data_IF_637583235154
#
_entry.id   IF_637583235154
#
_cell.length_a   1.000
_cell.length_b   1.000
_cell.length_c   1.000
_cell.angle_alpha   90.00
_cell.angle_beta   90.00
_cell.angle_gamma   90.00
#
_symmetry.space_group_name_H-M   'P 1'
#
loop_
_entity.id
_entity.type
_entity.pdbx_description
1 polymer ?
#
# COMPACT_ATOMS: atom_id res chain seq x y z
N UNK A 1 0.60 10.19 10.50
CA UNK A 1 0.85 8.92 9.83
C UNK A 1 1.91 9.17 8.82
N UNK A 2 1.54 9.57 7.78
CA UNK A 2 2.18 10.09 6.81
C UNK A 2 1.90 11.75 6.19
N UNK A 3 2.86 12.73 6.39
CA UNK A 3 2.87 13.87 6.24
C UNK A 3 3.10 14.39 4.77
N UNK A 4 2.87 14.88 4.00
CA UNK A 4 3.65 15.44 2.27
C UNK A 4 3.54 16.54 2.83
N UNK A 5 4.77 17.11 2.32
CA UNK A 5 4.97 18.81 2.83
C UNK A 5 6.01 19.22 1.42
N UNK A 6 5.38 19.95 0.44
CA UNK A 6 5.41 20.53 -0.34
C UNK A 6 6.11 19.32 -2.04
N UNK A 7 5.36 18.13 -1.79
CA UNK A 7 5.97 17.31 -2.59
C UNK A 7 5.97 17.78 -4.06
N UNK A 8 6.74 18.01 -4.61
CA UNK A 8 6.85 18.12 -6.39
C UNK A 8 7.66 16.90 -6.95
N UNK A 9 7.07 16.53 -8.23
CA UNK A 9 7.80 15.32 -8.86
C UNK A 9 7.45 16.15 -10.87
N UNK A 10 9.01 15.73 -10.91
CA UNK A 10 9.44 15.81 -12.47
C UNK A 10 9.74 15.27 -13.42
N UNK A 11 9.13 14.59 -14.66
CA UNK A 11 9.62 13.92 -15.46
C UNK A 11 10.35 14.72 -16.70
N UNK A 12 11.83 14.91 -16.55
CA UNK A 12 12.58 15.72 -17.51
C UNK A 12 11.97 17.07 -17.41
N UNK A 13 10.95 17.85 -18.48
CA UNK A 13 10.94 19.30 -17.62
C UNK A 13 9.19 19.13 -17.49
N UNK A 14 9.04 18.29 -17.64
CA UNK A 14 6.85 18.02 -17.21
C UNK A 14 7.31 18.16 -15.81
N UNK A 15 6.20 19.02 -15.16
CA UNK A 15 5.77 19.20 -14.05
C UNK A 15 4.66 18.60 -13.91
N UNK A 16 4.67 17.18 -13.15
CA UNK A 16 3.08 16.33 -12.59
C UNK A 16 2.68 16.65 -11.39
N UNK A 17 3.77 16.91 -10.40
CA UNK A 17 3.36 17.27 -8.87
C UNK A 17 3.92 18.71 -8.44
N UNK A 18 3.08 19.98 -8.22
CA UNK A 18 3.53 21.05 -7.92
C UNK A 18 3.02 21.31 -6.73
N UNK A 19 4.10 21.26 -5.44
CA UNK A 19 3.93 21.34 -4.03
C UNK A 19 2.32 20.83 -2.97
N UNK A 20 2.41 19.97 -3.57
CA UNK A 20 1.21 19.26 -3.20
C UNK A 20 1.78 19.20 -1.24
N UNK A 21 1.12 19.13 -0.55
CA UNK A 21 1.08 19.50 1.38
C UNK A 21 -0.14 18.62 1.70
N UNK A 22 0.04 17.27 2.47
CA UNK A 22 -1.67 17.23 2.69
C UNK A 22 -1.05 16.40 4.18
N UNK A 23 -1.59 15.73 5.04
CA UNK A 23 -1.50 14.62 5.87
C UNK A 23 -2.41 13.69 6.11
N UNK A 24 -2.37 11.96 6.34
CA UNK A 24 -3.02 11.05 6.42
C UNK A 24 -2.74 10.62 7.74
N UNK A 25 -3.91 10.34 8.52
CA UNK A 25 -3.75 10.34 9.53
C UNK A 25 -4.22 8.39 10.07
N UNK A 26 -3.68 8.04 11.39
CA UNK A 26 -4.41 6.33 11.19
C UNK A 26 -6.07 6.53 11.08
N UNK A 27 -5.87 5.77 10.44
CA UNK A 27 -7.63 5.30 10.30
C UNK A 27 -8.37 5.83 8.72
N UNK A 28 -7.48 6.62 8.80
CA UNK A 28 -7.70 7.61 7.26
C UNK A 28 -8.40 7.13 6.02
N UNK A 29 -9.53 7.21 5.95
CA UNK A 29 -9.76 6.54 3.81
C UNK A 29 -9.91 7.74 2.88
N UNK A 30 -8.51 8.04 2.94
CA UNK A 30 -8.46 9.17 1.78
C UNK A 30 -8.80 9.09 0.52
N UNK A 31 -9.65 9.52 -0.42
CA UNK A 31 -9.95 9.22 -1.27
C UNK A 31 -9.41 10.47 -2.56
N UNK A 32 -8.80 9.89 -3.51
CA UNK A 32 -7.79 11.23 -4.08
C UNK A 32 -8.57 11.03 -5.72
N UNK A 33 -9.59 12.03 -6.25
CA UNK A 33 -10.06 12.09 -7.74
C UNK A 33 -9.56 13.24 -8.39
N UNK A 34 -9.75 13.36 -9.80
CA UNK A 34 -9.41 14.18 -10.69
C UNK A 34 -9.24 13.59 -12.02
N UNK A 35 -9.11 14.33 -13.33
CA UNK A 35 -9.22 14.38 -14.80
C UNK A 35 -8.11 12.81 -14.92
N UNK A 36 -8.23 12.50 -15.92
CA UNK A 36 -6.85 11.70 -16.24
C UNK A 36 -5.42 12.35 -16.52
N UNK A 37 -4.35 12.34 -16.51
CA UNK A 37 -3.04 12.82 -16.56
C UNK A 37 -2.94 13.64 -15.30
N UNK A 38 -3.89 14.45 -14.48
CA UNK A 38 -3.56 15.11 -13.27
C UNK A 38 -2.99 15.11 -12.43
N UNK A 39 -2.01 13.78 -12.49
CA UNK A 39 -0.78 13.60 -11.22
C UNK A 39 -1.17 12.53 -10.17
N UNK A 40 -2.71 11.94 -10.17
CA UNK A 40 -2.79 10.98 -9.33
C UNK A 40 -1.99 9.79 -9.32
N UNK A 41 -1.80 9.09 -9.35
CA UNK A 41 -1.16 7.91 -9.60
C UNK A 41 0.10 8.27 -9.65
N UNK A 42 0.70 9.33 -10.23
CA UNK A 42 2.18 9.87 -9.60
C UNK A 42 2.00 9.86 -8.13
N UNK A 43 1.00 11.00 -7.43
CA UNK A 43 1.14 11.27 -6.07
C UNK A 43 1.22 9.83 -5.38
N UNK A 44 -0.02 9.11 -5.37
CA UNK A 44 0.13 7.65 -4.69
C UNK A 44 1.65 7.21 -4.95
N UNK A 45 2.06 6.88 -6.09
CA UNK A 45 3.32 6.22 -6.09
C UNK A 45 4.00 6.92 -5.26
N UNK A 46 4.73 8.46 -5.69
CA UNK A 46 5.27 9.29 -4.12
C UNK A 46 5.14 8.13 -2.94
N UNK A 47 4.19 8.41 -2.79
CA UNK A 47 3.95 7.99 -0.86
C UNK A 47 4.50 6.98 -0.36
N UNK A 48 4.82 5.99 -1.19
CA UNK A 48 6.02 5.23 -0.64
C UNK A 48 7.07 4.98 -1.84
N UNK A 49 7.72 6.14 -2.65
CA UNK A 49 8.74 6.11 -3.23
C UNK A 49 9.33 5.12 -4.46
N UNK A 50 7.61 4.73 -5.21
CA UNK A 50 8.12 3.97 -6.41
C UNK A 50 7.93 4.67 -7.17
N UNK A 51 8.05 6.09 -7.30
CA UNK A 51 8.21 7.50 -8.10
C UNK A 51 9.23 8.19 -7.11
N UNK A 52 10.47 8.43 -7.52
CA UNK A 52 10.95 9.12 -6.63
C UNK A 52 10.76 10.78 -6.22
N UNK A 53 10.58 11.50 -5.37
CA UNK A 53 9.76 13.23 -4.96
C UNK A 53 11.39 13.42 -5.83
N UNK A 54 10.78 14.97 -6.69
CA UNK A 54 11.90 15.46 -6.89
C UNK A 54 11.99 16.96 -5.88
N UNK A 55 11.15 16.93 -4.92
CA UNK A 55 11.12 18.20 -4.18
C UNK A 55 10.33 17.88 -3.22
N UNK A 56 10.83 18.40 -1.85
CA UNK A 56 9.84 18.16 -0.96
C UNK A 56 10.07 16.84 -0.42
N UNK A 57 8.97 16.49 1.08
CA UNK A 57 9.42 15.37 1.75
C UNK A 57 8.04 14.59 2.31
N UNK A 58 8.35 13.64 1.97
CA UNK A 58 7.10 12.62 2.58
C UNK A 58 7.73 11.87 4.08
N UNK A 59 7.21 12.20 5.44
CA UNK A 59 7.33 12.06 6.56
C UNK A 59 6.35 10.67 6.83
N UNK A 60 7.13 9.53 7.13
CA UNK A 60 6.46 8.43 7.43
C UNK A 60 6.75 7.69 8.71
N UNK A 61 5.44 7.66 9.49
CA UNK A 61 5.83 7.37 11.35
C UNK A 61 7.00 8.27 11.45
N UNK A 62 7.14 9.48 11.68
CA UNK A 62 8.14 10.52 12.00
C UNK A 62 9.16 10.28 10.76
N UNK A 63 9.65 9.45 9.52
CA UNK A 63 11.21 9.43 9.44
C UNK A 63 10.69 10.01 7.68
N UNK A 64 11.43 10.79 7.24
CA UNK A 64 11.36 11.66 5.59
C UNK A 64 12.25 10.29 5.07
N UNK A 65 10.72 9.34 4.47
CA UNK A 65 11.44 8.18 3.33
C UNK A 65 11.78 8.80 1.77
N UNK A 66 11.82 10.22 1.54
CA UNK A 66 12.40 10.40 0.52
C UNK A 66 13.34 10.90 0.43
N UNK A 67 14.03 11.02 2.24
CA UNK A 67 15.61 11.08 2.13
C UNK A 67 15.99 9.82 1.33
N UNK A 68 17.03 10.02 0.37
CA UNK A 68 18.44 9.01 -0.03
C UNK A 68 19.09 8.18 0.77
N UNK A 69 19.52 8.75 2.17
CA UNK A 69 20.17 8.30 3.27
C UNK A 69 18.97 6.75 3.85
N UNK A 70 17.82 6.83 3.77
CA UNK A 70 16.82 5.94 4.63
C UNK A 70 17.01 4.77 3.60
N UNK A 71 17.12 3.65 3.60
CA UNK A 71 16.44 2.36 3.35
C UNK A 71 14.95 2.27 3.41
N UNK A 72 14.26 2.88 2.21
CA UNK A 72 12.99 2.47 2.05
C UNK A 72 12.38 1.41 2.04
N UNK A 73 12.88 0.00 1.79
CA UNK A 73 12.24 -1.26 1.71
C UNK A 73 11.97 -1.99 3.44
N UNK A 74 12.56 -1.12 4.66
CA UNK A 74 12.29 -0.77 6.06
C UNK A 74 10.79 -0.46 5.83
N UNK A 75 10.06 0.79 5.56
CA UNK A 75 9.01 1.76 5.29
C UNK A 75 8.07 0.75 4.88
N UNK A 76 8.35 0.28 3.33
CA UNK A 76 7.47 0.11 2.42
C UNK A 76 7.14 -1.71 2.94
N UNK A 77 7.64 -2.36 3.99
CA UNK A 77 7.16 -3.47 4.74
C UNK A 77 5.72 -2.83 5.63
N UNK A 78 5.32 -1.89 5.91
CA UNK A 78 4.34 -1.27 6.30
C UNK A 78 3.28 -0.60 5.60
N UNK A 79 3.78 -0.25 4.24
CA UNK A 79 2.66 -0.04 3.63
C UNK A 79 2.55 -1.16 2.36
N UNK A 80 0.84 -1.39 2.01
CA UNK A 80 0.72 -2.09 1.20
C UNK A 80 0.27 -1.23 -0.16
N UNK A 81 0.96 -1.92 -1.69
CA UNK A 81 0.18 -0.96 -2.74
C UNK A 81 -0.38 -2.73 -3.67
N UNK A 82 -1.59 -1.71 -4.30
CA UNK A 82 -2.57 -2.44 -4.68
C UNK A 82 -2.65 -1.78 -5.77
N UNK A 83 -1.97 -2.29 -7.47
CA UNK A 83 -2.04 -1.42 -8.94
C UNK A 83 -3.38 -2.10 -9.54
N UNK A 84 -3.83 -1.04 -10.51
CA UNK A 84 -4.95 -0.99 -11.24
C UNK A 84 -4.59 -2.49 -12.43
N UNK A 85 -3.36 -2.53 -12.56
CA UNK A 85 -3.19 -4.40 -12.96
C UNK A 85 -2.80 -4.85 -12.07
N UNK A 86 -3.34 -6.31 -11.77
CA UNK A 86 -2.97 -7.11 -10.49
C UNK A 86 -2.03 -7.10 -10.14
N UNK A 87 -0.91 -7.45 -10.95
CA UNK A 87 0.80 -7.54 -10.84
C UNK A 87 1.06 -9.03 -10.05
N UNK A 88 0.03 -10.06 -10.28
CA UNK A 88 0.25 -11.06 -9.79
C UNK A 88 1.39 -11.87 -10.63
N UNK A 89 2.17 -12.90 -9.45
CA UNK A 89 3.51 -13.94 -9.83
C UNK A 89 2.91 -14.77 -10.81
N UNK A 90 2.51 -15.07 -12.51
CA UNK A 90 2.16 -15.94 -13.15
C UNK A 90 2.37 -17.16 -13.02
N UNK A 91 3.68 -17.44 -12.47
CA UNK A 91 5.17 -18.31 -12.37
C UNK A 91 4.30 -18.87 -10.71
N UNK A 92 3.67 -18.41 -10.14
CA UNK A 92 3.86 -18.71 -8.86
C UNK A 92 2.04 -19.12 -8.60
N UNK A 93 1.40 -20.32 -7.60
CA UNK A 93 0.11 -20.31 -7.23
C UNK A 93 -0.30 -19.19 -6.46
N UNK A 94 -1.91 -18.73 -6.29
CA UNK A 94 -2.36 -17.73 -5.40
C UNK A 94 -1.69 -17.75 -4.06
N UNK A 95 -1.84 -18.98 -3.25
CA UNK A 95 -0.96 -19.05 -2.03
C UNK A 95 0.44 -18.79 -1.58
N UNK A 96 1.32 -18.92 -3.10
CA UNK A 96 2.75 -18.89 -3.20
C UNK A 96 2.78 -16.93 -3.62
N UNK A 97 1.85 -16.47 -4.32
CA UNK A 97 1.35 -14.87 -4.53
C UNK A 97 1.87 -14.09 -2.86
N UNK A 98 0.69 -14.75 -2.06
CA UNK A 98 0.38 -13.93 -1.00
C UNK A 98 1.88 -14.30 0.19
N UNK A 99 2.04 -15.52 0.11
CA UNK A 99 3.38 -16.13 1.21
C UNK A 99 4.44 -14.89 0.68
N UNK A 100 5.00 -14.86 -0.61
CA UNK A 100 6.27 -14.34 -1.00
C UNK A 100 7.04 -13.24 -0.44
N UNK A 101 6.25 -12.26 -0.23
CA UNK A 101 6.63 -11.16 1.01
C UNK A 101 6.73 -11.30 2.01
N UNK A 102 6.11 -11.87 2.66
CA UNK A 102 5.92 -11.97 4.54
C UNK A 102 7.02 -13.66 4.67
N UNK A 103 7.36 -14.44 3.82
CA UNK A 103 8.52 -15.21 3.69
C UNK A 103 9.84 -14.77 4.04
N UNK A 104 9.89 -14.09 2.53
CA UNK A 104 11.33 -12.97 2.22
C UNK A 104 11.42 -12.20 3.15
N UNK A 105 10.40 -11.09 3.95
CA UNK A 105 11.40 -10.31 4.65
C UNK A 105 11.29 -11.30 6.50
N UNK A 106 10.53 -12.44 6.86
CA UNK A 106 11.25 -12.81 7.72
C UNK A 106 12.16 -13.66 7.69
N UNK A 107 12.60 -14.54 6.34
CA UNK A 107 13.76 -15.53 6.36
C UNK A 107 14.77 -14.17 6.17
N UNK A 108 14.69 -13.27 6.10
CA UNK A 108 16.03 -12.02 5.73
C UNK A 108 16.35 -11.66 7.51
N UNK A 109 15.15 -11.69 7.99
CA UNK A 109 15.51 -10.96 9.75
C UNK A 109 15.90 -12.04 10.16
N UNK A 110 15.54 -13.06 9.88
CA UNK A 110 16.50 -14.46 10.93
C UNK A 110 17.93 -14.57 10.01
N UNK A 111 18.14 -14.42 8.69
CA UNK A 111 19.56 -14.58 8.00
C UNK A 111 20.29 -12.85 8.82
N UNK A 112 19.53 -12.05 9.12
CA UNK A 112 20.27 -10.84 10.24
C UNK A 112 20.68 -11.60 11.54
N UNK A 113 19.67 -11.76 11.89
CA UNK A 113 20.45 -12.35 13.31
C UNK A 113 20.86 -13.53 13.73
N UNK A 114 21.02 -14.37 12.86
CA UNK A 114 21.85 -15.38 12.79
C UNK A 114 23.21 -15.13 12.20
N UNK A 115 23.50 -14.02 11.49
CA UNK A 115 24.74 -13.22 11.24
C UNK A 115 25.26 -12.53 12.36
N UNK A 116 24.76 -11.67 12.71
CA UNK A 116 24.94 -10.94 14.24
C UNK A 116 25.47 -11.78 15.47
N UNK A 117 24.60 -13.16 15.73
CA UNK A 117 24.90 -13.98 16.38
C UNK A 117 26.11 -14.81 16.11
N UNK A 118 26.92 -14.73 14.55
CA UNK A 118 27.93 -15.92 14.51
C UNK A 118 29.30 -14.66 14.54
N UNK A 119 28.84 -13.11 14.11
CA UNK A 119 29.95 -12.23 14.98
C UNK A 119 30.17 -12.10 16.25
N UNK A 120 28.97 -12.03 17.08
CA UNK A 120 28.86 -12.11 18.54
C UNK A 120 29.67 -13.70 19.20
N UNK A 121 29.76 -14.16 18.92
CA UNK A 121 30.03 -15.42 19.28
C UNK A 121 32.01 -15.10 19.07
N UNK A 122 32.03 -14.96 17.50
CA UNK A 122 33.53 -14.58 17.75
C UNK A 122 34.11 -13.70 18.47
N UNK A 123 33.48 -12.32 18.57
CA UNK A 123 33.90 -11.39 19.59
C UNK A 123 34.12 -12.05 21.05
N UNK A 124 33.29 -12.72 21.25
CA UNK A 124 32.90 -12.85 22.69
C UNK A 124 33.93 -13.62 23.32
N UNK A 125 34.68 -14.29 22.47
CA UNK A 125 35.89 -15.96 22.71
C UNK A 125 36.93 -14.77 23.09
N UNK A 126 37.58 -13.12 22.97
CA UNK A 126 38.47 -12.48 23.00
C UNK A 126 37.64 -11.30 24.59
N UNK A 127 36.81 -11.37 24.89
CA UNK A 127 35.99 -10.62 25.91
C UNK A 127 35.71 -11.64 27.39
N UNK A 128 36.01 -11.19 28.49
CA UNK A 128 36.56 -11.80 29.72
C UNK A 128 35.32 -11.43 30.12
N UNK A 129 34.32 -12.02 31.70
CA UNK A 129 33.68 -11.76 32.30
C UNK A 129 32.43 -10.93 31.63
N UNK A 130 31.67 -10.16 32.31
CA UNK A 130 30.54 -8.83 32.28
C UNK A 130 30.95 -8.36 30.81
N UNK A 131 31.84 -8.37 29.82
CA UNK A 131 31.92 -7.85 28.60
C UNK A 131 31.41 -8.39 27.32
N UNK A 132 30.76 -9.61 27.85
CA UNK A 132 30.13 -10.82 27.01
C UNK A 132 28.85 -10.08 26.47
N UNK A 133 28.90 -9.81 25.38
CA UNK A 133 27.06 -10.06 24.73
C UNK A 133 26.53 -11.08 24.25
N UNK A 134 25.34 -10.66 24.78
CA UNK A 134 23.84 -11.83 25.00
C UNK A 134 23.53 -11.92 23.65
N UNK A 135 23.37 -13.17 22.96
CA UNK A 135 23.20 -13.65 21.97
C UNK A 135 21.46 -13.46 21.48
N UNK A 136 21.44 -13.20 20.73
CA UNK A 136 19.82 -13.18 20.15
C UNK A 136 18.85 -14.37 19.87
N UNK A 137 17.84 -14.93 20.47
CA UNK A 137 17.55 -16.08 20.26
C UNK A 137 16.98 -15.98 19.13
N UNK A 138 17.41 -17.27 18.50
CA UNK A 138 17.02 -17.64 17.16
C UNK A 138 15.49 -18.83 17.90
N UNK A 139 14.09 -18.30 17.67
CA UNK A 139 13.17 -18.89 17.93
C UNK A 139 12.25 -19.65 16.96
N UNK A 140 12.84 -19.15 15.82
CA UNK A 140 12.05 -19.77 14.46
C UNK A 140 12.83 -20.38 13.74
N UNK A 141 12.55 -21.49 12.80
CA UNK A 141 13.08 -22.23 11.45
C UNK A 141 12.55 -21.28 10.51
N UNK A 142 13.33 -21.79 9.23
CA UNK A 142 12.25 -21.55 8.18
C UNK A 142 11.67 -21.91 7.57
N UNK A 143 11.40 -23.44 8.25
CA UNK A 143 10.38 -23.73 7.80
C UNK A 143 8.89 -24.08 8.10
N UNK A 144 9.32 -23.90 9.43
CA UNK A 144 8.28 -22.41 10.04
C UNK A 144 7.88 -21.60 10.00
N UNK A 145 8.78 -20.41 9.16
CA UNK A 145 7.89 -19.18 8.77
C UNK A 145 7.42 -19.69 7.40
N UNK A 146 7.64 -20.57 6.27
CA UNK A 146 7.20 -20.97 5.48
C UNK A 146 5.49 -21.80 5.81
N UNK A 147 5.26 -22.33 6.59
CA UNK A 147 4.31 -23.04 7.42
C UNK A 147 3.27 -21.66 7.92
N UNK A 148 3.80 -20.77 9.11
CA UNK A 148 2.86 -20.23 9.24
C UNK A 148 2.17 -18.95 8.45
N UNK A 149 3.21 -18.91 7.31
CA UNK A 149 3.07 -17.88 6.16
C UNK A 149 1.86 -18.55 5.20
N UNK A 150 2.09 -19.47 5.03
CA UNK A 150 1.27 -20.53 4.26
C UNK A 150 -0.41 -20.40 5.23
N UNK A 151 -0.45 -20.72 6.65
CA UNK A 151 -1.63 -21.09 6.77
C UNK A 151 -2.46 -19.36 6.98
N UNK A 152 -1.66 -18.11 7.64
CA UNK A 152 -2.04 -17.01 7.01
C UNK A 152 -2.39 -17.06 5.88
N UNK A 153 -1.71 -17.00 4.74
CA UNK A 153 -2.59 -16.70 3.46
C UNK A 153 -3.73 -17.90 2.80
N UNK A 154 -4.37 -18.82 3.74
CA UNK A 154 -4.96 -19.82 3.57
C UNK A 154 -6.19 -18.72 4.23
N UNK A 155 -5.82 -18.37 5.61
CA UNK A 155 -7.26 -17.82 6.31
C UNK A 155 -7.26 -16.21 5.52
N UNK A 156 -6.41 -15.89 4.74
CA UNK A 156 -7.28 -14.41 3.67
C UNK A 156 -7.51 -14.66 2.55
N UNK A 157 -7.21 -15.89 2.06
CA UNK A 157 -7.86 -16.30 0.97
C UNK A 157 -9.54 -17.01 0.88
N UNK A 158 -9.98 -17.35 2.79
CA UNK A 158 -11.24 -17.75 3.51
C UNK A 158 -11.68 -16.47 3.32
N UNK A 159 -11.19 -15.50 3.44
CA UNK A 159 -12.05 -14.07 3.93
C UNK A 159 -12.34 -13.58 2.79
N UNK A 160 -11.98 -13.73 1.54
CA UNK A 160 -12.11 -13.27 0.15
C UNK A 160 -12.97 -15.00 -0.67
N UNK A 161 -13.25 -15.73 -0.08
CA UNK A 161 -14.04 -17.07 -0.22
C UNK A 161 -13.23 -17.39 -1.79
N UNK A 162 -12.08 -17.80 -1.77
CA UNK A 162 -10.71 -18.27 -2.74
C UNK A 162 -10.00 -19.32 -2.02
N UNK A 163 -10.29 -19.65 -0.60
CA UNK A 163 -9.72 -20.68 -0.58
C UNK A 163 -9.37 -22.19 -0.98
N UNK A 164 -10.11 -22.51 -2.60
CA UNK A 164 -9.93 -23.47 -2.85
C UNK A 164 -9.35 -23.48 -4.20
N UNK A 165 -9.22 -21.79 -4.59
CA UNK A 165 -8.22 -21.68 -5.44
C UNK A 165 -6.59 -21.40 -4.78
N UNK A 166 -6.61 -21.72 -3.79
CA UNK A 166 -5.02 -21.62 -3.18
C UNK A 166 -3.48 -22.13 -3.47
N UNK A 167 -3.76 -23.26 -4.42
CA UNK A 167 -2.90 -24.36 -5.45
C UNK A 167 -2.95 -23.49 -6.73
N UNK A 168 -3.65 -22.94 -6.93
CA UNK A 168 -3.60 -22.30 -8.37
C UNK A 168 -3.12 -21.42 -9.25
N UNK A 169 -2.79 -21.48 -10.64
CA UNK A 169 -1.93 -20.61 -10.92
C UNK A 169 -2.89 -18.97 -11.34
N UNK A 170 -2.37 -17.99 -11.44
CA UNK A 170 -3.14 -16.44 -11.22
C UNK A 170 -3.99 -16.45 -12.45
N UNK A 171 -3.44 -17.70 -13.95
CA UNK A 171 -4.26 -17.45 -15.17
C UNK A 171 -5.80 -17.63 -15.56
N UNK A 172 -5.90 -18.96 -14.02
CA UNK A 172 -7.25 -19.88 -14.25
C UNK A 172 -7.92 -18.64 -13.56
N UNK A 173 -7.64 -17.36 -13.11
CA UNK A 173 -8.80 -16.76 -11.98
C UNK A 173 -9.26 -15.54 -13.13
N UNK A 174 -10.64 -15.16 -12.19
CA UNK A 174 -11.24 -14.13 -13.12
C UNK A 174 -10.39 -12.69 -12.65
N UNK A 175 -10.69 -11.35 -13.50
CA UNK A 175 -10.46 -10.09 -12.97
C UNK A 175 -10.35 -9.66 -11.83
N UNK A 176 -11.58 -10.31 -11.53
CA UNK A 176 -12.62 -9.33 -10.08
C UNK A 176 -11.56 -10.61 -9.03
N UNK A 177 -11.53 -12.04 -8.86
CA UNK A 177 -10.52 -12.61 -8.23
C UNK A 177 -9.23 -12.15 -8.18
N UNK A 178 -8.64 -11.61 -8.96
CA UNK A 178 -7.13 -11.41 -9.25
C UNK A 178 -6.89 -10.28 -8.48
N UNK A 179 -8.34 -9.29 -8.82
CA UNK A 179 -7.69 -8.12 -7.99
C UNK A 179 -7.92 -8.45 -6.08
N UNK A 180 -9.05 -9.40 -5.95
CA UNK A 180 -8.87 -9.89 -4.35
C UNK A 180 -7.96 -10.33 -4.00
N UNK A 181 -7.14 -11.54 -4.60
CA UNK A 181 -5.96 -11.76 -4.38
C UNK A 181 -4.59 -10.82 -4.39
N UNK A 182 -4.73 -9.77 -5.13
CA UNK A 182 -3.69 -8.60 -4.97
C UNK A 182 -3.83 -7.85 -3.84
N UNK A 183 -4.91 -7.29 -3.14
CA UNK A 183 -5.43 -7.30 -1.94
C UNK A 183 -4.74 -7.67 -0.54
N UNK A 184 -5.18 -9.11 -0.84
CA UNK A 184 -5.20 -10.07 0.46
C UNK A 184 -3.04 -10.00 0.18
N UNK A 185 -2.70 -10.45 -0.61
CA UNK A 185 -1.23 -10.03 -0.62
C UNK A 185 -0.62 -9.00 -0.07
N UNK A 186 -0.87 -8.07 -0.48
CA UNK A 186 -1.02 -6.87 0.29
C UNK A 186 -1.50 -6.46 1.94
N UNK A 187 -2.28 -7.03 2.40
CA UNK A 187 -2.87 -7.31 3.53
C UNK A 187 -2.12 -8.44 4.33
N UNK A 188 -1.22 -9.39 3.49
CA UNK A 188 -0.02 -10.41 4.56
C UNK A 188 0.99 -9.79 4.98
N UNK A 189 1.37 -8.59 4.71
CA UNK A 189 2.78 -7.87 5.09
C UNK A 189 2.21 -7.33 6.64
N UNK A 190 0.52 -7.25 6.85
CA UNK A 190 -0.01 -6.59 8.02
C UNK A 190 0.53 -5.15 8.25
N UNK A 191 0.27 -4.46 7.01
CA UNK A 191 0.51 -2.70 6.44
C UNK A 191 -0.18 -1.98 7.71
N UNK A 192 0.50 -0.86 8.29
CA UNK A 192 -0.54 0.58 8.93
C UNK A 192 -1.03 0.75 7.51
N UNK A 193 -1.12 0.77 6.23
CA UNK A 193 -1.28 1.66 5.41
C UNK A 193 -1.82 0.64 3.94
N UNK A 194 -2.66 1.25 3.20
CA UNK A 194 -2.82 0.43 1.82
C UNK A 194 -3.21 1.56 0.75
N UNK A 195 -2.06 1.58 -0.11
CA UNK A 195 -2.75 2.53 -1.12
C UNK A 195 -3.06 1.77 -2.89
N UNK A 196 -4.60 2.27 -3.01
CA UNK A 196 -5.05 1.84 -4.33
C UNK A 196 -4.92 2.76 -5.45
N UNK A 197 -3.87 2.17 -6.48
CA UNK A 197 -3.98 3.05 -7.91
C UNK A 197 -5.25 2.54 -8.73
N UNK A 198 -6.30 2.94 -8.80
CA UNK A 198 -7.43 2.54 -9.32
C UNK A 198 -8.30 1.03 -9.88
N UNK A 199 -8.17 0.17 -8.41
CA UNK A 199 -8.28 -0.87 -8.26
C UNK A 199 -9.30 -1.86 -9.18
N UNK A 200 -9.94 -0.72 -9.79
CA UNK A 200 -11.64 -1.16 -10.60
C UNK A 200 -11.31 -0.97 -11.79
N UNK A 201 -10.44 -0.36 -12.11
CA UNK A 201 -10.62 0.47 -13.63
C UNK A 201 -9.88 -1.16 -14.93
N UNK A 202 -9.88 -2.30 -14.18
CA UNK A 202 -8.92 -2.92 -15.45
C UNK A 202 -10.07 -4.31 -14.96
N UNK A 203 -11.20 -3.73 -14.73
CA UNK A 203 -12.45 -5.16 -14.32
C UNK A 203 -13.88 -4.95 -14.92
N UNK A 204 -14.06 -6.02 -15.51
CA UNK A 204 -15.74 -6.10 -16.64
C UNK A 204 -16.67 -5.54 -14.77
N UNK A 205 -17.32 -4.51 -15.42
CA UNK A 205 -18.09 -3.89 -14.41
C UNK A 205 -19.29 -5.06 -13.65
N UNK A 206 -19.44 -6.25 -13.97
CA UNK A 206 -19.97 -7.12 -12.74
C UNK A 206 -19.19 -7.76 -11.73
N UNK A 207 -17.65 -7.14 -11.56
CA UNK A 207 -17.05 -8.11 -10.99
C UNK A 207 -16.08 -6.32 -9.89
N UNK A 208 -16.79 -5.27 -10.25
CA UNK A 208 -16.39 -3.96 -9.61
C UNK A 208 -16.79 -4.57 -8.14
N UNK A 209 -18.11 -4.43 -7.55
CA UNK A 209 -18.80 -4.64 -6.22
C UNK A 209 -18.48 -5.24 -5.73
N UNK A 210 -17.46 -6.75 -6.05
CA UNK A 210 -17.07 -7.82 -5.07
C UNK A 210 -15.77 -7.24 -4.49
N UNK A 211 -14.71 -6.17 -5.41
CA UNK A 211 -13.63 -5.43 -4.71
C UNK A 211 -14.11 -4.61 -4.22
N UNK A 212 -15.41 -3.40 -4.56
CA UNK A 212 -15.72 -2.39 -3.28
C UNK A 212 -16.04 -3.04 -2.42
N UNK A 213 -17.00 -3.96 -1.64
CA UNK A 213 -17.30 -4.40 -0.74
C UNK A 213 -16.02 -5.33 0.20
N UNK A 214 -15.09 -5.77 -0.75
CA UNK A 214 -14.05 -6.11 0.23
C UNK A 214 -13.24 -4.64 0.86
N UNK A 215 -12.71 -3.70 0.20
CA UNK A 215 -12.75 -2.83 0.41
C UNK A 215 -13.30 -1.94 1.31
N UNK A 216 -14.85 -2.04 1.25
CA UNK A 216 -15.24 -1.74 2.47
C UNK A 216 -15.46 -2.56 3.42
N UNK A 217 -14.98 -3.58 3.46
CA UNK A 217 -14.61 -4.24 5.09
C UNK A 217 -13.41 -3.57 5.58
N UNK A 218 -12.46 -3.51 4.57
CA UNK A 218 -11.13 -2.97 5.30
C UNK A 218 -11.08 -1.44 5.54
N UNK A 219 -12.42 -1.00 5.28
CA UNK A 219 -12.92 0.67 5.97
C UNK A 219 -13.09 0.17 7.49
N UNK A 220 -14.00 -0.58 7.58
CA UNK A 220 -14.45 -0.74 8.94
C UNK A 220 -14.11 -1.52 9.88
N UNK A 221 -12.91 -2.05 9.02
CA UNK A 221 -11.59 -2.95 10.03
C UNK A 221 -11.15 -1.37 10.78
N UNK A 222 -11.28 -0.11 10.33
CA UNK A 222 -10.28 1.27 10.55
C UNK A 222 -8.94 1.15 10.17
N UNK A 223 -8.80 -0.07 8.63
CA UNK A 223 -7.51 0.27 7.67
C UNK A 223 -7.20 1.67 7.49
N UNK A 224 -6.42 2.07 7.42
CA UNK A 224 -5.80 3.56 6.58
C UNK A 224 -5.62 3.31 5.23
N UNK A 225 -6.11 4.20 4.20
CA UNK A 225 -6.19 3.77 2.89
C UNK A 225 -5.99 4.87 2.27
N UNK A 226 -5.43 5.19 1.26
CA UNK A 226 -5.08 6.10 0.20
C UNK A 226 -6.06 5.82 -1.39
N UNK A 227 -6.86 6.34 -1.93
CA UNK A 227 -7.35 5.20 -2.84
C UNK A 227 -6.95 6.02 -4.08
N UNK A 228 -6.98 6.17 -5.27
CA UNK A 228 -7.49 6.77 -6.28
C UNK A 228 -8.38 6.00 -7.05
N UNK A 229 -9.33 6.63 -7.13
CA UNK A 229 -10.52 6.01 -8.16
C UNK A 229 -11.43 6.71 -8.80
N UNK A 230 -12.13 6.53 -9.71
CA UNK A 230 -13.41 6.65 -10.69
C UNK A 230 -14.47 6.77 -9.62
N UNK A 231 -14.94 5.22 -8.46
CA UNK A 231 -15.97 4.75 -8.27
C UNK A 231 -16.29 6.10 -7.19
N UNK A 232 -17.43 7.30 -7.93
CA UNK A 232 -17.81 8.10 -6.71
C UNK A 232 -18.90 8.00 -5.67
N UNK A 233 -19.48 6.95 -6.15
CA UNK A 233 -20.33 6.19 -5.56
C UNK A 233 -19.71 5.66 -4.13
N UNK A 234 -18.47 4.72 -4.40
CA UNK A 234 -17.58 4.48 -2.98
C UNK A 234 -17.31 5.77 -2.46
N UNK A 235 -16.88 6.56 -3.08
CA UNK A 235 -15.80 7.38 -2.24
C UNK A 235 -16.85 8.39 -1.50
N UNK A 236 -18.16 8.68 -1.92
CA UNK A 236 -18.91 9.06 -1.41
C UNK A 236 -18.92 8.07 0.10
N UNK A 237 -19.47 6.92 0.34
CA UNK A 237 -19.92 6.22 1.08
C UNK A 237 -18.84 5.77 2.16
N UNK A 238 -17.35 5.31 1.75
CA UNK A 238 -16.69 5.20 2.78
C UNK A 238 -15.36 6.17 2.87
N UNK A 239 -15.01 7.42 2.56
CA UNK A 239 -13.96 8.01 2.63
C UNK A 239 -14.63 9.01 4.01
N UNK A 240 -13.69 9.39 4.49
CA UNK A 240 -13.48 10.08 5.61
C UNK A 240 -12.97 11.95 5.08
N UNK A 241 -11.96 11.98 4.01
CA UNK A 241 -11.26 12.74 3.19
C UNK A 241 -11.32 12.48 2.14
N UNK A 242 -11.53 13.31 1.17
CA UNK A 242 -11.73 13.44 -0.75
C UNK A 242 -10.87 15.05 -0.74
N UNK A 243 -9.67 14.24 -1.83
CA UNK A 243 -9.03 15.28 -2.49
C UNK A 243 -9.46 15.26 -4.31
N UNK A 244 -9.50 16.75 -4.63
CA UNK A 244 -9.11 17.00 -6.27
C UNK A 244 -7.91 17.19 -6.33
N UNK A 245 -7.58 16.32 -7.13
CA UNK A 245 -6.10 17.12 -7.81
C UNK A 245 -6.16 17.14 -9.54
N UNK A 246 -5.76 18.39 -9.47
CA UNK A 246 -6.29 18.89 -11.34
C UNK A 246 -4.36 19.77 -11.47
N UNK A 247 -4.12 19.57 -12.65
CA UNK A 247 -2.73 20.16 -12.77
C UNK A 247 -1.59 20.15 -11.97
N UNK A 248 -1.36 19.04 -11.30
CA UNK A 248 -0.47 18.51 -10.42
C UNK A 248 -0.80 19.43 -8.92
N UNK A 249 -2.03 19.87 -8.42
CA UNK A 249 -2.19 20.47 -7.13
C UNK A 249 -3.49 19.86 -6.73
N UNK A 250 -3.60 19.93 -5.35
CA UNK A 250 -4.71 19.73 -4.80
C UNK A 250 -5.57 21.07 -4.70
N UNK A 251 -6.54 21.30 -5.41
CA UNK A 251 -7.48 21.90 -5.67
C UNK A 251 -8.61 22.36 -4.61
N UNK A 252 -8.96 20.89 -4.20
CA UNK A 252 -9.49 21.41 -3.19
C UNK A 252 -9.63 20.06 -1.87
N UNK A 253 -9.78 19.63 -0.95
CA UNK A 253 -9.82 19.01 0.04
C UNK A 253 -11.32 18.93 1.21
N UNK A 254 -12.16 17.92 1.14
CA UNK A 254 -13.11 18.56 2.18
C UNK A 254 -13.62 16.76 2.55
N UNK A 255 -14.54 16.72 3.61
CA UNK A 255 -15.05 15.77 3.96
C UNK A 255 -16.33 14.96 2.86
N UNK A 256 -16.61 14.22 2.81
CA UNK A 256 -17.27 13.46 1.10
C UNK A 256 -18.79 14.45 1.43
N UNK A 257 -19.17 14.67 2.63
CA UNK A 257 -20.75 15.43 2.20
C UNK A 257 -20.30 17.09 1.75
N UNK A 258 -19.58 17.48 1.67
CA UNK A 258 -19.53 18.86 1.65
C UNK A 258 -18.97 19.08 0.47
N UNK A 259 -17.77 17.72 0.08
CA UNK A 259 -17.22 17.45 -1.13
C UNK A 259 -18.33 17.22 -2.41
N UNK A 260 -18.96 16.59 -2.30
CA UNK A 260 -20.11 16.01 -3.50
C UNK A 260 -21.39 17.35 -3.04
N UNK A 261 -21.53 17.36 -2.08
CA UNK A 261 -22.95 18.47 -2.47
C UNK A 261 -22.82 19.88 -2.41
N UNK A 262 -21.67 19.88 -1.81
CA UNK A 262 -21.43 21.84 -1.87
C UNK A 262 -19.81 21.52 -2.39
N UNK A 263 -19.51 21.92 -3.66
CA UNK A 263 -18.12 21.91 -4.11
C UNK A 263 -18.08 23.54 -4.56
N UNK A 264 -16.84 23.95 -3.88
CA UNK A 264 -16.33 25.63 -3.72
C UNK A 264 -15.59 25.69 -4.61
N UNK A 265 -14.20 24.84 -5.21
CA UNK A 265 -13.99 25.25 -6.29
C UNK A 265 -14.64 25.31 -8.07
N UNK A 266 -14.76 26.20 -8.43
CA UNK A 266 -15.16 25.81 -10.49
C UNK A 266 -14.93 24.65 -10.82
N UNK A 267 -13.19 24.64 -10.85
CA UNK A 267 -13.49 23.44 -11.52
C UNK A 267 -13.53 22.21 -10.84
N UNK A 268 -13.47 22.09 -9.50
CA UNK A 268 -14.48 20.86 -9.43
C UNK A 268 -15.82 20.34 -9.43
N UNK A 269 -16.71 21.73 -9.71
CA UNK A 269 -17.62 21.72 -9.94
C UNK A 269 -17.82 21.29 -11.69
N UNK A 270 -17.13 21.58 -12.77
CA UNK A 270 -17.24 21.53 -13.75
C UNK A 270 -16.92 19.87 -13.68
N UNK A 271 -15.52 19.54 -13.30
CA UNK A 271 -15.48 17.74 -12.96
C UNK A 271 -16.62 17.29 -12.91
N UNK A 272 -17.19 17.65 -11.83
CA UNK A 272 -18.14 16.35 -10.61
C UNK A 272 -19.86 16.64 -11.82
N UNK A 273 -19.74 17.91 -12.61
CA UNK A 273 -21.13 17.98 -13.52
C UNK A 273 -20.77 16.83 -14.80
N UNK A 274 -19.39 16.47 -15.25
CA UNK A 274 -19.29 15.32 -16.09
C UNK A 274 -19.51 14.21 -15.90
N UNK A 275 -19.24 13.96 -14.33
CA UNK A 275 -18.81 12.55 -13.99
C UNK A 275 -19.93 12.06 -12.95
N UNK A 276 -20.99 12.68 -12.39
CA UNK A 276 -22.21 12.40 -11.96
C UNK A 276 -23.06 12.64 -12.57
#
# INVERSE_FOLDING_TARGET
MIDVINLEKKFGDNQVLDKISVTVEKGDIMVVIGPSGSGKSTFLRCLNCMEDPTGGQIIFNGVDIADTKVDINIHRRHMGMVFQHFNLFNNKTVVQNIMLAPVYVQCQDLRKIKRKNFCLKFTNLFKSGDKKQELTPITTSKAEIVKNAREEAIDLLKRIGLEDKADVYPSTLSGGQKQRVAIVRALAMKPDVILFDEPTSALDPEMVGEVLDLMKSLAKEGMTMVIVTHEMGFAREVANKVLFIDGGQILESAPPEEFFSNPKNPRLKEFLSKVL
#
